data_IF_341183721445
#
_entry.id   IF_341183721445
#
_cell.length_a   1.000
_cell.length_b   1.000
_cell.length_c   1.000
_cell.angle_alpha   90.00
_cell.angle_beta   90.00
_cell.angle_gamma   90.00
#
_symmetry.space_group_name_H-M   'P 1'
#
loop_
_entity.id
_entity.type
_entity.pdbx_description
1 polymer ?
#
# COMPACT_ATOMS: atom_id res chain seq x y z
N UNK A 1 12.28 7.19 -25.21
CA UNK A 1 11.84 5.28 -25.40
C UNK A 1 11.94 4.89 -23.79
N UNK A 2 10.90 4.72 -23.62
CA UNK A 2 10.45 3.98 -21.58
C UNK A 2 11.10 2.87 -22.16
N UNK A 3 12.29 2.77 -20.93
CA UNK A 3 13.26 1.41 -20.85
C UNK A 3 12.41 0.27 -20.08
N UNK A 4 11.19 -0.43 -20.87
CA UNK A 4 10.65 -1.85 -20.51
C UNK A 4 11.60 -2.56 -18.96
N UNK A 5 12.84 -2.58 -18.91
CA UNK A 5 13.61 -3.35 -17.58
C UNK A 5 13.93 -2.66 -16.90
N UNK A 6 12.84 -1.16 -16.85
CA UNK A 6 13.34 -0.07 -15.69
C UNK A 6 11.92 -0.53 -14.97
N UNK A 7 10.58 -0.59 -15.64
CA UNK A 7 9.16 -0.96 -15.23
C UNK A 7 9.15 -2.66 -13.92
N UNK A 8 9.78 -3.28 -15.00
CA UNK A 8 9.70 -4.97 -14.44
C UNK A 8 10.40 -4.80 -12.55
N UNK A 9 11.87 -4.27 -13.22
CA UNK A 9 12.24 -4.12 -11.92
C UNK A 9 11.71 -3.30 -10.83
N UNK A 10 11.24 -2.26 -10.86
CA UNK A 10 10.87 -1.76 -10.09
C UNK A 10 9.10 -2.73 -9.11
N UNK A 11 8.05 -3.03 -10.56
CA UNK A 11 7.10 -3.67 -9.86
C UNK A 11 8.00 -5.16 -9.15
N UNK A 12 9.46 -6.06 -9.86
CA UNK A 12 9.86 -6.95 -9.05
C UNK A 12 10.10 -6.47 -7.31
N UNK A 13 10.90 -5.06 -7.45
CA UNK A 13 11.39 -4.51 -6.05
C UNK A 13 9.69 -4.46 -5.39
N UNK A 14 8.63 -3.80 -5.76
CA UNK A 14 7.21 -3.50 -5.41
C UNK A 14 7.14 -4.68 -4.61
N UNK A 15 6.87 -5.86 -5.20
CA UNK A 15 5.92 -7.24 -4.49
C UNK A 15 7.10 -8.04 -3.05
N UNK A 16 8.93 -7.66 -4.02
CA UNK A 16 9.29 -8.30 -2.69
C UNK A 16 9.12 -7.61 -1.28
N UNK A 17 9.41 -5.85 -1.66
CA UNK A 17 9.48 -5.32 -0.37
C UNK A 17 8.05 -5.56 0.89
N UNK A 18 6.72 -5.42 -0.18
CA UNK A 18 6.02 -5.46 0.91
C UNK A 18 5.53 -7.29 0.91
N UNK A 19 5.98 -8.07 0.05
CA UNK A 19 6.28 -9.91 0.97
C UNK A 19 6.84 -9.62 2.48
N UNK A 20 8.00 -8.74 1.79
CA UNK A 20 8.90 -8.85 3.26
C UNK A 20 8.38 -8.12 4.50
N UNK A 21 7.52 -7.19 4.50
CA UNK A 21 6.72 -6.77 5.38
C UNK A 21 5.61 -7.29 5.68
N UNK A 22 5.31 -8.06 5.15
CA UNK A 22 4.03 -9.19 5.55
C UNK A 22 4.58 -9.86 6.44
N UNK A 23 5.38 -10.59 6.00
CA UNK A 23 6.12 -11.83 7.00
C UNK A 23 6.38 -11.34 8.01
N UNK A 24 6.83 -10.47 7.77
CA UNK A 24 7.64 -9.39 9.11
C UNK A 24 6.40 -9.24 10.37
N UNK A 25 5.20 -8.91 9.87
CA UNK A 25 4.13 -8.30 10.51
C UNK A 25 3.49 -9.28 11.31
N UNK A 26 3.64 -10.64 10.49
CA UNK A 26 3.15 -11.98 11.00
C UNK A 26 4.27 -12.56 12.10
N UNK A 27 5.34 -12.11 12.27
CA UNK A 27 5.93 -12.33 13.47
C UNK A 27 7.35 -13.54 12.69
N UNK A 28 7.36 -13.78 11.00
CA UNK A 28 8.11 -14.57 10.38
C UNK A 28 9.71 -13.74 10.06
N UNK A 29 10.47 -13.52 11.44
CA UNK A 29 11.68 -12.61 10.67
C UNK A 29 12.62 -13.00 10.12
N UNK A 30 12.72 -14.60 9.76
CA UNK A 30 13.85 -14.77 9.33
C UNK A 30 13.85 -14.89 7.55
N UNK A 31 13.05 -14.36 6.83
CA UNK A 31 12.74 -14.19 5.67
C UNK A 31 13.41 -15.11 4.69
N UNK A 32 12.92 -16.28 5.18
CA UNK A 32 13.12 -17.87 4.74
C UNK A 32 12.51 -17.78 3.59
N UNK A 33 11.01 -17.16 3.03
CA UNK A 33 10.48 -16.58 1.69
C UNK A 33 11.75 -16.46 0.87
N UNK A 34 12.70 -15.39 0.86
CA UNK A 34 13.57 -14.86 0.16
C UNK A 34 14.76 -16.06 -0.17
N UNK A 35 14.79 -17.06 0.11
CA UNK A 35 15.99 -18.07 0.12
C UNK A 35 16.42 -18.26 -1.31
N UNK A 36 15.46 -18.40 -2.44
CA UNK A 36 15.15 -18.62 -3.83
C UNK A 36 15.63 -16.94 -4.42
N UNK A 37 15.43 -16.20 -3.63
CA UNK A 37 16.26 -14.67 -4.51
C UNK A 37 17.54 -14.53 -4.56
N UNK A 38 17.72 -14.00 -5.71
CA UNK A 38 19.46 -13.46 -5.79
C UNK A 38 19.70 -12.34 -4.58
N UNK A 39 20.93 -12.96 -3.97
CA UNK A 39 21.29 -12.10 -2.93
C UNK A 39 21.92 -10.72 -3.41
N UNK A 40 22.21 -10.19 -4.63
CA UNK A 40 22.27 -9.22 -5.42
C UNK A 40 21.19 -8.06 -5.13
N UNK A 41 20.48 -8.69 -5.69
CA UNK A 41 19.19 -8.21 -5.80
C UNK A 41 18.62 -8.12 -4.44
N UNK A 42 18.45 -8.49 -3.51
CA UNK A 42 17.79 -8.27 -1.92
C UNK A 42 19.06 -7.19 -1.45
N UNK A 43 20.21 -7.56 -1.65
CA UNK A 43 21.24 -6.06 -1.17
C UNK A 43 21.02 -4.78 -1.51
N UNK A 44 21.34 -4.95 -2.51
CA UNK A 44 20.73 -3.63 -3.66
C UNK A 44 19.68 -3.13 -3.89
N UNK A 45 18.56 -3.63 -4.03
CA UNK A 45 17.18 -2.98 -4.14
C UNK A 45 16.17 -3.12 -3.11
N UNK A 46 15.96 -4.11 -2.67
CA UNK A 46 15.29 -4.14 -1.29
C UNK A 46 15.41 -3.91 0.24
N UNK A 47 17.19 -4.23 0.56
CA UNK A 47 17.41 -3.46 1.65
C UNK A 47 17.49 -2.29 1.97
N UNK A 48 17.43 -0.93 0.53
CA UNK A 48 17.53 -0.19 0.76
C UNK A 48 15.98 0.45 1.70
N UNK A 49 14.99 -0.34 1.15
CA UNK A 49 13.55 0.65 1.55
C UNK A 49 13.46 0.27 2.92
N UNK A 50 13.93 -1.39 3.18
CA UNK A 50 13.58 -2.17 4.24
C UNK A 50 14.30 -1.50 5.66
N UNK A 51 15.29 -1.27 5.46
CA UNK A 51 16.05 -0.64 6.73
C UNK A 51 15.28 0.25 7.66
N UNK A 52 14.86 0.97 6.07
CA UNK A 52 13.64 2.54 7.02
C UNK A 52 12.75 2.00 6.95
N UNK A 53 12.44 1.14 6.94
CA UNK A 53 10.91 0.37 7.21
C UNK A 53 10.96 -0.31 8.62
N UNK A 54 11.30 -1.06 8.58
CA UNK A 54 11.64 -2.12 9.40
C UNK A 54 11.28 -1.28 11.27
N UNK A 55 12.36 -0.23 11.16
CA UNK A 55 12.06 0.71 12.25
C UNK A 55 11.15 1.28 12.49
N UNK A 56 10.08 1.81 11.76
CA UNK A 56 8.47 1.92 12.16
C UNK A 56 7.56 1.17 11.76
N UNK A 57 7.62 0.04 11.49
CA UNK A 57 7.28 -1.20 11.58
C UNK A 57 6.82 -1.81 13.06
N UNK A 58 8.12 -1.69 13.91
CA UNK A 58 8.74 -1.84 14.87
C UNK A 58 7.71 -1.39 16.45
N UNK A 59 7.63 0.10 15.86
CA UNK A 59 6.17 1.08 16.69
C UNK A 59 5.17 0.44 16.63
N UNK A 60 4.58 -0.23 16.37
CA UNK A 60 3.24 -0.30 15.99
C UNK A 60 3.06 -1.64 17.73
N UNK A 61 1.83 -1.21 18.22
CA UNK A 61 1.34 -2.07 19.21
C UNK A 61 0.88 -3.09 19.04
N UNK A 62 0.09 -3.33 18.27
CA UNK A 62 -0.39 -3.96 17.60
C UNK A 62 -0.98 -4.65 16.10
N UNK A 63 -0.54 -5.83 15.26
CA UNK A 63 -1.13 -5.68 13.69
C UNK A 63 -2.21 -6.36 13.80
N UNK A 64 -3.27 -5.51 13.30
CA UNK A 64 -4.92 -6.40 13.60
C UNK A 64 -4.79 -7.02 11.75
N UNK A 65 -4.20 -6.33 10.73
CA UNK A 65 -4.39 -6.90 9.71
C UNK A 65 -3.15 -6.22 8.81
N UNK A 66 -2.56 -7.42 7.71
CA UNK A 66 -1.33 -7.45 7.09
C UNK A 66 -1.74 -8.27 5.55
N UNK A 67 -1.29 -7.24 4.47
CA UNK A 67 -1.72 -8.21 3.06
C UNK A 67 -1.21 -9.77 3.27
N UNK A 68 -2.42 -10.14 3.17
CA UNK A 68 -1.96 -11.97 3.17
C UNK A 68 -2.40 -12.29 1.71
N UNK A 69 -2.04 -12.72 0.75
CA UNK A 69 -1.88 -13.45 -0.70
C UNK A 69 -2.40 -14.88 -0.05
N UNK A 70 -2.79 -15.51 0.56
CA UNK A 70 -2.59 -16.81 1.00
C UNK A 70 -4.20 -16.80 1.99
N UNK A 71 -5.07 -15.44 2.69
CA UNK A 71 -6.03 -15.78 2.59
C UNK A 71 -7.19 -14.72 1.60
N UNK A 72 -7.12 -15.73 0.51
CA UNK A 72 -8.60 -15.24 -0.19
C UNK A 72 -9.84 -15.05 0.21
N UNK A 73 -9.52 -14.97 1.25
CA UNK A 73 -11.33 -14.61 1.99
C UNK A 73 -11.79 -13.44 2.14
N UNK A 74 -11.10 -12.32 2.42
CA UNK A 74 -11.13 -11.08 2.13
C UNK A 74 -11.02 -10.48 0.98
N UNK A 75 -12.47 -10.30 0.12
CA UNK A 75 -12.23 -9.13 -1.22
C UNK A 75 -13.81 -8.29 -0.62
N UNK A 76 -13.10 -7.07 -0.52
CA UNK A 76 -13.26 -5.75 -0.07
C UNK A 76 -14.31 -4.89 -1.49
N UNK A 77 -15.20 -5.09 -1.54
CA UNK A 77 -16.27 -4.62 -2.52
C UNK A 77 -17.45 -3.43 -2.32
N UNK A 78 -17.25 -2.50 -2.15
CA UNK A 78 -17.99 -1.00 -1.76
C UNK A 78 -18.23 -0.07 -3.39
N UNK A 79 -19.95 -0.82 -2.97
CA UNK A 79 -21.10 -0.26 -4.11
C UNK A 79 -20.54 1.52 -4.27
N UNK A 80 -20.95 2.78 -5.27
CA UNK A 80 -20.88 3.65 -5.14
C UNK A 80 -21.86 4.16 -4.70
N UNK A 81 -22.52 4.04 -4.28
CA UNK A 81 -23.65 4.49 -2.95
C UNK A 81 -23.59 4.00 -1.49
N UNK A 82 -22.01 3.90 -1.17
CA UNK A 82 -21.44 3.34 0.05
C UNK A 82 -22.12 1.95 0.42
N UNK A 83 -22.66 1.17 -0.04
CA UNK A 83 -23.20 0.29 0.88
C UNK A 83 -22.23 -0.60 0.10
N UNK A 84 -21.73 -1.24 1.16
CA UNK A 84 -21.11 -2.88 1.25
C UNK A 84 -21.95 -3.94 0.11
N UNK A 85 -21.96 -4.18 -0.83
CA UNK A 85 -22.43 -5.60 -1.31
C UNK A 85 -21.50 -6.85 -1.54
N UNK A 86 -21.51 -7.72 0.01
CA UNK A 86 -21.26 -9.04 -1.07
C UNK A 86 -21.35 -9.76 -2.45
N UNK A 87 -21.20 -10.08 -3.06
CA UNK A 87 -21.62 -10.65 -4.34
C UNK A 87 -21.99 -12.44 -3.75
N UNK A 88 -23.54 -12.39 -3.84
CA UNK A 88 -23.95 -14.09 -3.69
C UNK A 88 -23.77 -14.71 -4.84
N UNK A 89 -23.35 -15.62 -5.34
CA UNK A 89 -23.81 -16.38 -6.44
C UNK A 89 -24.99 -16.66 -6.75
N UNK A 90 -26.05 -16.53 -7.51
CA UNK A 90 -27.21 -16.68 -7.64
C UNK A 90 -28.08 -15.57 -7.50
N UNK A 91 -28.09 -14.57 -7.65
CA UNK A 91 -28.00 -12.41 -7.24
C UNK A 91 -28.13 -12.21 -8.44
N UNK A 92 -29.28 -11.67 -8.95
CA UNK A 92 -28.87 -11.57 -10.46
C UNK A 92 -28.05 -9.98 -10.52
N UNK A 93 -27.52 -9.79 -11.46
CA UNK A 93 -26.45 -9.34 -12.09
C UNK A 93 -27.42 -7.35 -12.12
N UNK A 94 -27.37 -6.84 -11.08
CA UNK A 94 -27.72 -5.35 -11.33
C UNK A 94 -26.64 -4.56 -11.08
N UNK A 95 -26.08 -4.47 -12.00
CA UNK A 95 -24.80 -3.19 -12.02
C UNK A 95 -24.12 -3.08 -10.59
N UNK A 96 -23.15 -3.93 -10.38
CA UNK A 96 -22.14 -3.42 -9.01
C UNK A 96 -21.19 -2.98 -9.42
N UNK A 97 -21.61 -1.63 -9.04
CA UNK A 97 -20.95 -0.40 -8.93
C UNK A 97 -20.01 -0.44 -7.99
N UNK A 98 -18.64 -0.49 -7.82
CA UNK A 98 -17.79 -0.81 -6.50
C UNK A 98 -16.29 -0.94 -7.19
N UNK A 99 -15.74 -0.63 -5.70
CA UNK A 99 -14.16 -0.67 -6.34
C UNK A 99 -13.91 -1.79 -4.78
N UNK A 100 -12.86 -2.61 -5.47
CA UNK A 100 -12.80 -3.46 -4.21
C UNK A 100 -10.93 -3.25 -4.74
N UNK A 101 -10.16 -3.90 -2.93
CA UNK A 101 -8.48 -3.48 -2.39
C UNK A 101 -8.10 -3.83 -1.36
N UNK A 102 -7.19 -4.07 -1.21
CA UNK A 102 -7.00 -4.73 0.15
C UNK A 102 -5.51 -3.78 0.21
N UNK A 103 -5.88 -2.89 1.73
CA UNK A 103 -4.64 -1.99 2.67
C UNK A 103 -3.38 -3.23 2.74
N UNK A 104 -2.54 -2.78 2.81
CA UNK A 104 -1.11 -3.24 3.11
C UNK A 104 -1.23 -3.37 4.60
N UNK A 105 -1.37 -2.93 5.61
CA UNK A 105 -1.35 -2.63 6.83
C UNK A 105 -2.79 -1.92 7.47
N UNK A 106 -3.68 -3.14 8.28
CA UNK A 106 -4.22 -1.97 9.48
C UNK A 106 -3.28 -2.75 10.92
N UNK A 107 -2.86 -1.55 12.12
CA UNK A 107 -2.33 -1.75 13.14
C UNK A 107 -2.88 -0.84 13.89
N UNK A 108 -2.15 -0.93 15.34
CA UNK A 108 -2.73 0.20 16.41
C UNK A 108 -0.97 0.73 16.24
N UNK A 109 -0.80 2.25 16.75
CA UNK A 109 0.47 2.88 17.19
C UNK A 109 -0.47 4.05 18.54
N UNK A 110 0.11 3.45 19.63
CA UNK A 110 -0.15 4.69 20.46
C UNK A 110 -2.09 4.64 20.66
N UNK A 111 -2.24 3.24 20.79
CA UNK A 111 -3.47 3.12 20.76
C UNK A 111 -4.52 3.91 19.70
N UNK A 112 -3.77 4.75 18.81
CA UNK A 112 -4.59 4.71 17.68
C UNK A 112 -4.79 3.79 16.51
N UNK A 113 -5.68 3.66 15.82
CA UNK A 113 -5.61 2.53 14.82
C UNK A 113 -5.04 3.65 13.33
N UNK A 114 -4.20 2.83 12.55
CA UNK A 114 -3.33 3.20 11.77
C UNK A 114 -3.73 2.25 10.64
N UNK A 115 -4.22 2.95 9.35
CA UNK A 115 -4.22 2.18 7.86
C UNK A 115 -3.18 2.71 7.11
N UNK A 116 -2.69 1.20 6.50
CA UNK A 116 -1.14 1.82 5.90
C UNK A 116 -1.13 1.34 4.18
N UNK A 117 -0.40 1.45 3.27
CA UNK A 117 -0.51 1.23 1.98
C UNK A 117 0.71 1.91 1.39
N UNK A 118 1.57 0.72 1.38
CA UNK A 118 3.05 0.99 1.69
C UNK A 118 3.36 1.18 -0.18
N UNK A 119 4.33 2.30 -0.75
CA UNK A 119 4.39 2.46 -2.34
C UNK A 119 6.11 2.54 -1.81
N UNK A 120 6.77 1.48 -3.22
CA UNK A 120 8.12 1.46 -3.10
C UNK A 120 8.31 2.42 -4.55
N UNK A 121 9.13 3.15 -4.11
CA UNK A 121 9.31 4.86 -5.77
C UNK A 121 10.81 4.99 -5.45
N UNK A 122 11.24 5.44 -6.03
CA UNK A 122 12.58 6.16 -6.22
C UNK A 122 12.44 7.47 -6.43
N UNK A 123 10.63 7.93 -7.02
CA UNK A 123 10.36 9.27 -7.11
C UNK A 123 9.97 10.24 -5.36
N UNK A 124 10.06 11.06 -5.89
CA UNK A 124 9.55 12.34 -3.97
C UNK A 124 7.62 12.43 -4.15
N UNK A 125 7.63 12.20 -3.17
CA UNK A 125 6.01 12.64 -2.80
C UNK A 125 6.33 14.33 -2.81
N UNK A 126 5.18 14.89 -3.55
CA UNK A 126 5.12 16.51 -2.62
C UNK A 126 3.48 16.62 -2.37
N UNK A 127 3.15 16.76 -1.07
CA UNK A 127 2.04 17.27 -0.65
C UNK A 127 1.76 18.79 -0.89
N UNK A 128 2.13 19.43 -1.48
CA UNK A 128 1.96 20.70 -2.52
C UNK A 128 2.04 20.71 -4.08
N UNK A 129 1.39 21.37 -4.49
CA UNK A 129 1.55 21.82 -6.11
C UNK A 129 2.62 22.76 -6.50
N UNK A 130 3.60 22.42 -7.70
CA UNK A 130 4.57 23.60 -7.73
C UNK A 130 3.99 24.37 -7.97
N UNK A 131 4.06 25.70 -7.27
CA UNK A 131 3.86 27.02 -7.19
C UNK A 131 4.54 28.05 -8.67
N UNK A 132 4.47 28.96 -8.46
CA UNK A 132 5.21 30.04 -9.42
C UNK A 132 6.96 30.26 -9.01
N UNK A 133 6.64 30.07 -7.95
CA UNK A 133 8.57 30.14 -7.47
C UNK A 133 8.99 29.08 -7.59
N UNK A 134 9.03 27.80 -8.28
CA UNK A 134 9.30 26.73 -8.16
C UNK A 134 9.95 26.66 -9.65
N UNK A 135 11.54 26.41 -9.21
CA UNK A 135 12.63 26.41 -10.47
C UNK A 135 11.73 25.53 -11.20
N UNK A 136 12.16 26.18 -12.36
CA UNK A 136 11.86 25.19 -14.22
C UNK A 136 12.53 23.80 -14.13
N UNK A 137 13.55 23.51 -13.85
CA UNK A 137 14.03 22.42 -14.01
C UNK A 137 13.42 21.15 -12.81
N UNK A 138 12.88 21.86 -11.78
CA UNK A 138 12.54 21.03 -10.96
C UNK A 138 10.74 20.84 -10.74
N UNK A 139 10.33 22.13 -11.67
CA UNK A 139 8.55 21.71 -11.89
C UNK A 139 8.09 20.49 -12.27
N UNK A 140 8.71 20.05 -13.31
CA UNK A 140 8.34 18.98 -13.96
C UNK A 140 8.10 17.07 -12.67
N UNK A 141 9.14 17.79 -12.17
CA UNK A 141 9.55 16.26 -10.74
C UNK A 141 8.83 16.51 -9.53
N UNK A 142 7.92 17.84 -9.30
CA UNK A 142 7.85 18.58 -8.13
C UNK A 142 6.33 18.10 -8.52
N UNK A 143 5.86 18.27 -10.27
CA UNK A 143 4.30 17.99 -10.19
C UNK A 143 3.99 16.65 -10.54
N UNK A 144 5.11 15.81 -10.80
CA UNK A 144 5.10 14.35 -10.73
C UNK A 144 4.77 14.02 -9.29
N UNK A 145 5.34 14.26 -8.66
CA UNK A 145 5.57 14.11 -7.43
C UNK A 145 4.33 14.12 -6.60
N UNK A 146 3.37 15.51 -6.97
CA UNK A 146 2.24 16.03 -6.48
C UNK A 146 1.16 14.76 -6.70
N UNK A 147 1.23 14.69 -8.06
CA UNK A 147 -0.21 13.80 -8.67
C UNK A 147 -0.18 11.92 -8.05
N UNK A 148 1.28 11.82 -7.56
CA UNK A 148 1.84 10.59 -6.89
C UNK A 148 0.94 10.54 -5.38
N UNK A 149 1.11 11.81 -5.21
CA UNK A 149 0.82 11.77 -3.71
C UNK A 149 -0.38 12.26 -3.53
N UNK A 150 -1.54 12.80 -4.26
CA UNK A 150 -2.94 12.78 -4.56
C UNK A 150 -3.48 11.24 -4.84
N UNK A 151 -2.77 10.58 -5.62
CA UNK A 151 -3.35 9.03 -5.70
C UNK A 151 -3.17 8.23 -4.63
N UNK A 152 -2.24 8.17 -3.72
CA UNK A 152 -2.20 7.78 -2.75
C UNK A 152 -2.91 8.26 -1.23
N UNK A 153 -3.23 9.53 -1.74
CA UNK A 153 -4.01 9.64 -1.01
C UNK A 153 -5.79 9.52 -0.95
N UNK A 154 -6.02 9.38 -2.26
CA UNK A 154 -7.47 8.87 -2.69
C UNK A 154 -7.58 7.60 -2.16
N UNK A 155 -6.40 6.35 -3.02
CA UNK A 155 -6.27 5.28 -2.55
C UNK A 155 -7.00 4.81 -1.18
N UNK A 156 -5.61 5.80 -0.27
CA UNK A 156 -6.50 5.24 1.65
C UNK A 156 -7.95 5.67 1.52
N UNK A 157 -8.09 7.03 1.51
CA UNK A 157 -9.68 7.19 1.63
C UNK A 157 -10.74 6.08 1.24
N UNK A 158 -10.27 5.68 -0.22
CA UNK A 158 -11.19 4.46 -0.53
C UNK A 158 -10.72 3.34 0.54
N UNK A 159 -9.94 3.08 0.77
CA UNK A 159 -9.54 2.34 1.93
C UNK A 159 -10.48 2.68 3.29
N UNK A 160 -10.17 3.53 3.39
CA UNK A 160 -10.77 3.87 5.10
C UNK A 160 -12.51 3.43 5.03
N UNK A 161 -12.86 4.27 4.02
CA UNK A 161 -14.39 3.64 3.49
C UNK A 161 -14.59 2.37 3.80
N UNK A 162 -13.76 1.58 2.74
CA UNK A 162 -13.71 0.12 2.39
C UNK A 162 -13.64 -0.78 4.12
N UNK A 163 -12.39 -0.05 5.12
CA UNK A 163 -12.42 -0.95 6.29
C UNK A 163 -13.74 -0.83 6.92
N UNK A 164 -14.08 0.39 7.64
CA UNK A 164 -15.45 0.94 8.39
C UNK A 164 -16.29 0.36 7.69
N UNK A 165 -16.62 -0.35 6.52
CA UNK A 165 -18.08 -0.95 6.27
C UNK A 165 -17.65 -2.07 6.63
N UNK A 166 -16.48 -3.32 5.97
CA UNK A 166 -16.34 -4.26 6.23
C UNK A 166 -16.04 -5.30 6.99
N UNK A 167 -15.40 -3.84 8.51
CA UNK A 167 -15.19 -4.81 9.42
C UNK A 167 -15.57 -3.81 10.73
N UNK A 168 -16.21 -2.54 10.63
CA UNK A 168 -16.39 -1.56 11.64
C UNK A 168 -15.38 -1.19 12.23
N UNK A 169 -13.86 -0.76 11.97
CA UNK A 169 -13.14 -0.16 12.12
C UNK A 169 -12.59 0.84 11.46
N UNK A 170 -12.75 2.22 12.65
CA UNK A 170 -12.64 3.70 11.87
C UNK A 170 -11.32 4.00 12.26
N UNK A 171 -10.50 4.21 11.32
CA UNK A 171 -8.44 4.24 11.05
C UNK A 171 -8.77 5.80 11.77
N UNK A 172 -7.76 6.47 12.66
CA UNK A 172 -7.82 7.15 13.03
C UNK A 172 -5.95 8.07 12.74
N UNK A 173 -5.50 7.23 11.37
CA UNK A 173 -4.06 7.93 10.94
C UNK A 173 -3.93 7.09 9.49
N UNK A 174 -3.86 7.45 8.41
CA UNK A 174 -2.99 7.24 7.46
C UNK A 174 -1.91 7.61 7.25
N UNK A 175 -1.27 6.36 6.29
CA UNK A 175 0.51 6.61 6.00
C UNK A 175 0.51 5.68 4.76
#
# INVERSE_FOLDING_TARGET
KKNPGKKEQAARRGTAVHARMEHYLLGEKDFSHEENEDPEFIKDTIEPFWNGLSEKLDKFDKVIWAENPANDDFQWTIGSDGISRVWSPGEHETEVRGWAGAPDIIATYKGKVVLGDLKTSNGLYFGKWPGADTPKDQYGMRRAGFIKYQKCCMQLAAYDIAVQHTIGIKPDIHM
#
